data_IF_268090281853
#
_entry.id   IF_268090281853
#
_cell.length_a   1.000
_cell.length_b   1.000
_cell.length_c   1.000
_cell.angle_alpha   90.00
_cell.angle_beta   90.00
_cell.angle_gamma   90.00
#
_symmetry.space_group_name_H-M   'P 1'
#
loop_
_entity.id
_entity.type
_entity.pdbx_description
1 polymer ?
#
# COMPACT_ATOMS: atom_id res chain seq x y z
N UNK A 1 -22.95 -6.25 -15.12
CA UNK A 1 -23.65 -5.31 -14.75
C UNK A 1 -23.29 -5.28 -13.36
N UNK A 2 -21.42 -4.76 -12.84
CA UNK A 2 -21.31 -4.87 -11.66
C UNK A 2 -20.23 -3.51 -12.03
N UNK A 3 -20.09 -2.67 -13.00
CA UNK A 3 -18.82 -1.42 -13.14
C UNK A 3 -19.26 -0.46 -12.48
N UNK A 4 -20.98 -0.26 -12.06
CA UNK A 4 -21.38 0.58 -11.37
C UNK A 4 -20.59 1.70 -10.12
N UNK A 5 -20.50 0.27 -9.00
CA UNK A 5 -19.66 0.46 -8.23
C UNK A 5 -18.31 0.36 -8.05
N UNK A 6 -17.87 0.64 -8.63
CA UNK A 6 -16.32 0.84 -8.53
C UNK A 6 -15.96 1.50 -7.41
N UNK A 7 -15.07 1.20 -6.76
CA UNK A 7 -14.57 2.20 -5.04
C UNK A 7 -14.25 3.40 -5.53
N UNK A 8 -13.38 3.74 -6.50
CA UNK A 8 -13.23 5.06 -6.78
C UNK A 8 -14.16 5.90 -7.47
N UNK A 9 -15.43 5.21 -8.13
CA UNK A 9 -16.46 6.20 -8.33
C UNK A 9 -16.90 6.26 -6.80
N UNK A 10 -17.17 5.27 -6.08
CA UNK A 10 -17.41 5.85 -4.83
C UNK A 10 -17.41 7.22 -4.37
N UNK A 11 -15.57 6.80 -3.81
CA UNK A 11 -15.01 8.23 -3.72
C UNK A 11 -15.32 9.53 -4.25
N UNK A 12 -15.37 9.74 -5.80
CA UNK A 12 -15.44 10.26 -6.44
C UNK A 12 -16.91 11.26 -6.01
N UNK A 13 -18.24 10.40 -5.92
CA UNK A 13 -19.22 10.56 -5.77
C UNK A 13 -19.32 11.18 -4.51
N UNK A 14 -18.60 10.33 -3.43
CA UNK A 14 -18.80 11.13 -2.13
C UNK A 14 -18.47 12.50 -1.70
N UNK A 15 -17.23 12.87 -2.91
CA UNK A 15 -16.83 13.93 -2.73
C UNK A 15 -17.64 14.93 -3.21
N UNK A 16 -17.98 14.55 -4.92
CA UNK A 16 -19.16 15.45 -5.33
C UNK A 16 -20.33 15.84 -4.31
N UNK A 17 -20.81 14.72 -3.68
CA UNK A 17 -22.27 15.43 -2.71
C UNK A 17 -21.77 16.29 -1.79
N UNK A 18 -20.60 15.94 -1.53
CA UNK A 18 -20.19 16.93 -0.28
C UNK A 18 -19.48 18.31 -0.71
N UNK A 19 -19.39 18.40 -1.78
CA UNK A 19 -18.99 19.66 -2.56
C UNK A 19 -19.87 20.46 -3.01
N UNK A 20 -21.13 19.32 -3.48
CA UNK A 20 -22.65 19.99 -3.73
C UNK A 20 -23.59 20.70 -2.01
N UNK A 21 -23.12 20.01 -1.00
CA UNK A 21 -23.26 20.17 0.01
C UNK A 21 -22.75 21.46 0.98
N UNK A 22 -21.51 21.66 0.48
CA UNK A 22 -20.47 22.94 0.80
C UNK A 22 -21.15 23.90 -0.04
N UNK A 23 -22.23 24.02 -1.23
CA UNK A 23 -22.77 25.13 -2.20
C UNK A 23 -23.97 25.78 -1.28
N UNK A 24 -24.70 24.72 -0.73
CA UNK A 24 -25.71 24.93 0.35
C UNK A 24 -25.72 25.48 1.71
N UNK A 25 -24.35 25.00 2.32
CA UNK A 25 -24.27 24.98 4.07
C UNK A 25 -22.25 25.31 3.83
N UNK A 26 -22.14 26.10 3.55
CA UNK A 26 -20.29 26.63 3.35
C UNK A 26 -19.64 25.70 4.81
N UNK A 27 -19.79 25.22 5.80
CA UNK A 27 -19.27 24.36 6.91
C UNK A 27 -19.09 22.88 6.37
N UNK A 28 -19.69 22.45 5.02
CA UNK A 28 -19.23 21.65 4.47
C UNK A 28 -17.94 21.07 3.92
N UNK A 29 -17.29 22.56 3.43
CA UNK A 29 -16.33 22.64 2.63
C UNK A 29 -15.17 21.99 3.20
N UNK A 30 -14.82 22.22 4.39
CA UNK A 30 -13.75 21.20 4.86
C UNK A 30 -14.31 19.67 4.41
N UNK A 31 -15.16 19.14 4.81
CA UNK A 31 -15.61 17.87 4.87
C UNK A 31 -15.79 17.42 3.28
N UNK A 32 -15.90 18.29 1.99
CA UNK A 32 -15.71 18.17 0.50
C UNK A 32 -13.89 18.07 0.61
N UNK A 33 -12.89 18.97 0.99
CA UNK A 33 -11.72 18.67 0.31
C UNK A 33 -11.23 17.50 1.06
N UNK A 34 -11.68 17.21 2.34
CA UNK A 34 -11.24 15.74 3.17
C UNK A 34 -11.38 14.73 2.26
N UNK A 35 -12.70 14.80 1.49
CA UNK A 35 -13.40 13.50 0.91
C UNK A 35 -12.28 13.52 -0.19
N UNK A 36 -12.29 14.56 -0.80
CA UNK A 36 -11.11 14.31 -2.31
C UNK A 36 -9.75 14.28 -2.47
N UNK A 37 -9.24 14.48 -1.18
CA UNK A 37 -7.57 13.91 -0.68
C UNK A 37 -7.97 12.75 -0.45
N UNK A 38 -9.43 11.58 -0.40
CA UNK A 38 -9.28 10.21 -0.71
C UNK A 38 -9.56 9.54 -1.91
N UNK A 39 -9.40 10.38 -2.51
CA UNK A 39 -9.77 9.60 -3.72
C UNK A 39 -8.91 8.43 -3.95
N UNK A 40 -8.88 7.61 -4.25
CA UNK A 40 -7.63 6.34 -4.67
C UNK A 40 -8.40 5.23 -5.70
N UNK A 41 -8.07 4.48 -6.48
CA UNK A 41 -8.00 3.41 -7.31
C UNK A 41 -7.80 2.18 -6.39
N UNK A 42 -8.46 1.35 -5.83
CA UNK A 42 -8.18 0.27 -5.37
C UNK A 42 -7.66 -1.02 -6.37
N UNK A 43 -8.49 -0.94 -7.46
CA UNK A 43 -8.62 -1.99 -8.89
C UNK A 43 -7.37 -1.84 -8.96
N UNK A 44 -6.62 -1.26 -9.15
CA UNK A 44 -5.33 -0.47 -9.73
C UNK A 44 -4.15 -1.10 -8.76
N UNK A 45 -5.00 -0.48 -7.18
CA UNK A 45 -3.89 -1.48 -6.59
C UNK A 45 -3.75 -2.68 -6.36
N UNK A 46 -4.80 -3.97 -6.49
CA UNK A 46 -5.06 -5.21 -6.48
C UNK A 46 -4.54 -5.54 -8.04
N UNK A 47 -4.44 -4.74 -9.02
CA UNK A 47 -3.82 -5.18 -10.44
C UNK A 47 -1.92 -5.16 -9.88
N UNK A 48 -1.81 -3.81 -9.46
CA UNK A 48 -0.49 -3.62 -8.88
C UNK A 48 0.43 -4.86 -7.85
N UNK A 49 -0.54 -5.41 -6.42
CA UNK A 49 -0.68 -6.35 -6.46
C UNK A 49 -0.65 -7.91 -7.08
N UNK A 50 -1.41 -8.19 -8.31
CA UNK A 50 -0.99 -8.98 -8.76
C UNK A 50 0.41 -8.88 -9.59
N UNK A 51 0.61 -7.77 -10.42
CA UNK A 51 2.37 -7.95 -11.23
C UNK A 51 3.07 -8.10 -9.99
N UNK A 52 2.89 -7.72 -8.89
CA UNK A 52 3.80 -7.66 -7.81
C UNK A 52 4.04 -9.55 -7.65
N UNK A 53 3.72 -10.24 -7.32
CA UNK A 53 3.19 -11.63 -7.27
C UNK A 53 3.60 -12.55 -8.58
N UNK A 54 4.02 -11.62 -9.97
CA UNK A 54 3.80 -12.47 -10.89
C UNK A 54 2.51 -13.43 -11.27
N UNK A 55 1.30 -12.96 -10.52
CA UNK A 55 -0.01 -13.21 -11.17
C UNK A 55 -0.50 -12.62 -12.14
N UNK A 56 -1.00 -13.47 -13.52
CA UNK A 56 -1.80 -13.36 -14.59
C UNK A 56 -1.10 -12.46 -15.58
N UNK A 57 -0.05 -12.78 -16.75
CA UNK A 57 0.73 -12.21 -17.32
C UNK A 57 0.09 -11.96 -18.53
N UNK A 58 0.45 -11.49 -19.70
CA UNK A 58 -0.61 -11.56 -21.14
C UNK A 58 -0.55 -13.03 -21.67
N UNK A 59 -2.01 -13.31 -21.82
CA UNK A 59 -2.47 -14.52 -21.95
C UNK A 59 -3.04 -15.75 -21.14
N UNK A 60 -2.60 -15.07 -19.96
CA UNK A 60 -3.01 -15.83 -18.50
C UNK A 60 -1.83 -17.19 -17.96
N UNK A 61 -0.58 -16.64 -18.61
CA UNK A 61 0.63 -17.17 -18.53
C UNK A 61 1.58 -15.95 -17.42
N UNK A 62 2.21 -16.82 -16.24
CA UNK A 62 2.62 -15.98 -15.32
C UNK A 62 4.03 -15.71 -16.33
N UNK A 63 4.82 -13.84 -15.70
CA UNK A 63 5.83 -14.32 -16.63
C UNK A 63 6.87 -15.28 -15.46
N UNK A 64 8.51 -15.04 -15.92
CA UNK A 64 9.28 -15.60 -16.07
C UNK A 64 9.72 -15.81 -13.98
N UNK A 65 9.39 -16.69 -13.41
CA UNK A 65 8.97 -16.92 -11.77
C UNK A 65 10.86 -16.70 -11.54
N UNK A 66 10.70 -15.92 -10.19
CA UNK A 66 11.66 -16.46 -9.68
C UNK A 66 12.22 -17.45 -9.36
N UNK A 67 11.41 -18.58 -8.52
CA UNK A 67 10.87 -20.12 -8.23
C UNK A 67 11.76 -20.76 -9.55
N UNK A 68 11.37 -20.59 -11.04
CA UNK A 68 11.71 -20.83 -11.92
C UNK A 68 13.26 -20.73 -12.23
N UNK A 69 13.79 -19.69 -12.27
CA UNK A 69 15.01 -19.06 -12.35
C UNK A 69 16.16 -20.14 -11.12
N UNK A 70 15.55 -20.06 -9.99
CA UNK A 70 16.18 -20.84 -9.13
C UNK A 70 16.20 -22.16 -9.00
N UNK A 71 15.18 -23.05 -10.21
CA UNK A 71 15.54 -24.26 -10.14
C UNK A 71 16.17 -24.23 -11.37
N UNK A 72 16.49 -23.51 -12.53
CA UNK A 72 17.62 -23.59 -13.26
C UNK A 72 18.56 -23.69 -12.66
N UNK A 73 19.28 -22.71 -11.96
CA UNK A 73 20.45 -22.03 -11.28
C UNK A 73 20.87 -23.37 -10.85
N UNK A 74 20.08 -24.21 -9.89
CA UNK A 74 19.96 -25.45 -9.32
C UNK A 74 20.54 -26.13 -10.21
N UNK A 75 19.74 -26.95 -11.10
CA UNK A 75 20.15 -27.67 -11.98
C UNK A 75 21.33 -27.09 -12.89
N UNK A 76 21.80 -26.36 -13.01
CA UNK A 76 23.18 -25.86 -13.68
C UNK A 76 24.03 -25.86 -12.96
N UNK A 77 23.93 -25.62 -11.48
CA UNK A 77 24.81 -26.46 -10.72
C UNK A 77 25.00 -27.87 -10.69
N UNK A 78 24.33 -28.38 -10.44
CA UNK A 78 24.41 -30.04 -10.68
C UNK A 78 24.92 -30.81 -11.79
N UNK A 79 24.31 -30.17 -12.72
CA UNK A 79 24.82 -30.44 -14.02
C UNK A 79 26.84 -30.27 -14.21
N UNK A 80 27.14 -29.08 -13.65
CA UNK A 80 28.43 -28.67 -13.39
C UNK A 80 29.49 -29.52 -12.60
N UNK A 81 28.84 -30.09 -11.55
CA UNK A 81 29.33 -31.33 -10.93
C UNK A 81 29.07 -32.16 -11.68
N UNK A 82 28.47 -32.74 -12.23
CA UNK A 82 28.17 -34.42 -12.36
C UNK A 82 29.79 -34.33 -13.79
N UNK A 83 29.46 -32.90 -14.53
CA UNK A 83 30.65 -33.40 -15.84
C UNK A 83 31.74 -33.05 -15.28
N UNK A 84 32.09 -33.01 -13.91
CA UNK A 84 33.52 -33.28 -13.37
C UNK A 84 34.27 -31.48 -14.05
N UNK A 85 33.90 -31.10 -14.56
CA UNK A 85 34.59 -29.74 -15.00
C UNK A 85 35.28 -28.75 -14.10
N UNK A 86 34.17 -29.10 -12.82
CA UNK A 86 34.64 -28.35 -11.94
C UNK A 86 35.08 -28.87 -10.57
N UNK A 87 36.22 -28.77 -10.49
CA UNK A 87 36.61 -29.85 -8.76
C UNK A 87 37.54 -28.83 -8.38
N UNK A 88 37.43 -29.67 -6.50
CA UNK A 88 38.32 -28.81 -6.00
C UNK A 88 38.15 -27.10 -5.59
N UNK A 89 38.42 -26.58 -4.66
CA UNK A 89 38.43 -25.40 -4.50
C UNK A 89 37.92 -24.29 -5.00
N UNK A 90 37.98 -24.40 -6.45
CA UNK A 90 36.77 -23.53 -7.11
C UNK A 90 35.26 -24.14 -7.06
N UNK A 91 35.03 -25.35 -7.12
CA UNK A 91 33.69 -25.79 -6.81
C UNK A 91 33.12 -25.43 -5.80
N UNK A 92 34.14 -25.52 -4.70
CA UNK A 92 33.84 -24.89 -3.40
C UNK A 92 33.25 -23.48 -3.11
N UNK A 93 33.94 -22.66 -3.74
CA UNK A 93 33.84 -21.23 -3.99
C UNK A 93 32.47 -20.73 -4.94
N UNK A 94 32.43 -21.60 -6.21
CA UNK A 94 30.62 -21.78 -6.86
C UNK A 94 29.87 -21.64 -5.88
N UNK A 95 29.53 -23.26 -5.34
CA UNK A 95 28.56 -23.94 -4.85
C UNK A 95 28.54 -22.99 -3.70
N UNK A 96 29.33 -22.21 -2.92
CA UNK A 96 29.19 -20.76 -1.87
C UNK A 96 28.34 -19.38 -2.39
N UNK A 97 28.80 -18.81 -3.67
CA UNK A 97 28.44 -17.92 -3.96
C UNK A 97 26.33 -18.08 -4.68
N UNK A 98 26.61 -19.33 -5.16
CA UNK A 98 25.20 -20.24 -5.73
C UNK A 98 24.25 -20.08 -4.19
N UNK A 99 24.85 -20.23 -3.37
CA UNK A 99 23.79 -20.47 -1.98
C UNK A 99 23.55 -18.94 -1.50
N UNK A 100 24.31 -17.73 -1.29
CA UNK A 100 24.58 -16.98 -1.39
C UNK A 100 23.32 -16.00 -2.46
N UNK A 101 23.40 -16.54 -3.49
CA UNK A 101 22.75 -15.61 -4.66
C UNK A 101 21.18 -16.56 -4.21
N UNK A 102 21.12 -18.06 -4.36
CA UNK A 102 19.83 -18.54 -4.04
C UNK A 102 19.00 -17.72 -2.76
N UNK A 103 19.60 -17.61 -1.51
CA UNK A 103 19.12 -16.91 -0.43
C UNK A 103 18.60 -15.54 -0.66
N UNK A 104 19.61 -14.74 -1.32
CA UNK A 104 18.98 -13.44 -2.18
C UNK A 104 17.78 -13.62 -2.69
N UNK A 105 17.86 -14.39 -3.87
CA UNK A 105 16.44 -14.75 -5.18
C UNK A 105 15.33 -15.25 -3.63
N UNK A 106 15.89 -16.17 -2.93
CA UNK A 106 14.21 -16.07 -1.68
C UNK A 106 13.88 -15.12 -1.37
N UNK A 107 15.23 -14.26 -0.97
CA UNK A 107 14.64 -13.11 -0.25
C UNK A 107 13.87 -12.02 -0.62
N UNK A 108 14.11 -12.01 -2.25
CA UNK A 108 13.57 -11.42 -3.13
C UNK A 108 11.97 -11.49 -3.05
N UNK A 109 11.92 -12.74 -3.99
CA UNK A 109 10.79 -13.67 -4.11
C UNK A 109 9.66 -13.37 -2.93
N UNK A 110 10.16 -13.97 -1.52
CA UNK A 110 9.15 -13.09 -0.24
C UNK A 110 8.93 -11.82 -0.15
N UNK A 111 9.92 -10.67 -0.69
CA UNK A 111 9.78 -9.23 -0.60
C UNK A 111 8.69 -9.16 -1.76
N UNK A 112 8.72 -9.32 -3.18
CA UNK A 112 7.79 -9.14 -4.17
C UNK A 112 6.26 -9.66 -3.82
N UNK A 113 6.06 -11.13 -2.91
CA UNK A 113 4.86 -11.48 -2.65
C UNK A 113 4.27 -10.75 -1.65
N UNK A 114 5.50 -10.17 -0.26
CA UNK A 114 4.84 -9.25 0.73
C UNK A 114 4.51 -8.04 0.19
N UNK A 115 4.89 -7.52 -1.27
CA UNK A 115 4.62 -5.90 -1.32
C UNK A 115 3.28 -6.57 -1.66
N UNK A 116 2.67 -7.25 -2.66
CA UNK A 116 1.97 -7.55 -3.19
C UNK A 116 0.69 -8.03 -2.30
N UNK A 117 1.23 -8.88 -1.18
CA UNK A 117 -0.15 -9.13 -0.04
C UNK A 117 -0.14 -7.59 0.65
N UNK A 118 0.64 -6.70 1.16
CA UNK A 118 0.14 -5.77 1.31
C UNK A 118 -0.53 -4.52 0.35
N UNK A 119 -0.36 -4.77 -1.11
CA UNK A 119 -1.06 -3.71 -1.89
C UNK A 119 -2.86 -4.27 -2.25
N UNK A 120 -2.77 -5.28 -2.42
CA UNK A 120 -3.88 -6.24 -2.14
C UNK A 120 -4.59 -5.66 -0.66
N UNK A 121 -4.19 -5.76 0.03
CA UNK A 121 -4.65 -5.32 1.93
C UNK A 121 -5.03 -3.98 1.82
N UNK A 122 -4.33 -3.03 1.36
CA UNK A 122 -4.38 -1.82 0.86
C UNK A 122 -5.91 -1.26 -0.08
N UNK A 123 -6.10 -2.11 -1.29
CA UNK A 123 -6.94 -2.40 -1.83
C UNK A 123 -8.09 -2.28 -1.48
N UNK A 124 -8.36 -3.57 -0.85
CA UNK A 124 -9.34 -3.82 0.41
C UNK A 124 -10.66 -2.64 1.52
N UNK A 125 -9.12 -2.49 2.21
CA UNK A 125 -9.17 -1.33 2.99
C UNK A 125 -9.77 0.30 2.35
N UNK A 126 -9.13 0.20 0.98
CA UNK A 126 -9.19 1.58 0.34
C UNK A 126 -11.09 1.08 -0.16
N UNK A 127 -11.39 0.02 -0.55
CA UNK A 127 -12.77 -0.19 -0.92
C UNK A 127 -13.94 0.13 0.03
N UNK A 128 -13.65 -0.44 1.07
CA UNK A 128 -14.55 0.09 2.30
C UNK A 128 -14.55 1.55 2.74
N UNK A 129 -13.33 1.75 2.78
CA UNK A 129 -13.53 3.63 2.80
C UNK A 129 -14.26 4.41 1.80
N UNK A 130 -14.04 3.79 0.70
CA UNK A 130 -14.84 4.17 -0.32
C UNK A 130 -16.54 4.30 -0.07
N UNK A 131 -16.79 3.18 0.05
CA UNK A 131 -17.98 3.05 1.26
C UNK A 131 -18.74 4.35 2.01
N UNK A 132 -17.81 3.99 2.85
CA UNK A 132 -17.36 5.10 3.67
C UNK A 132 -17.66 6.49 3.31
N UNK A 133 -17.06 6.81 2.38
CA UNK A 133 -17.18 7.89 1.70
C UNK A 133 -18.51 8.76 0.78
N UNK A 134 -18.87 7.69 0.57
CA UNK A 134 -20.21 8.05 -0.21
C UNK A 134 -20.90 8.19 0.73
N UNK A 135 -21.35 7.58 1.82
CA UNK A 135 -21.90 7.19 2.87
C UNK A 135 -22.01 9.06 3.88
N UNK A 136 -20.77 9.53 3.91
CA UNK A 136 -20.30 10.90 4.58
C UNK A 136 -20.94 11.63 3.69
N UNK A 137 -20.74 11.55 2.00
CA UNK A 137 -21.07 12.25 1.35
C UNK A 137 -22.78 12.82 0.93
N UNK A 138 -23.33 11.56 0.90
CA UNK A 138 -25.00 11.75 0.82
C UNK A 138 -25.41 11.81 2.03
N UNK A 139 -25.25 11.53 3.37
CA UNK A 139 -25.40 12.40 4.77
C UNK A 139 -25.08 13.80 4.66
N UNK A 140 -24.18 14.50 4.24
CA UNK A 140 -24.14 15.93 4.07
C UNK A 140 -24.72 16.63 3.26
N UNK A 141 -25.00 15.94 2.10
CA UNK A 141 -25.98 16.53 0.73
C UNK A 141 -27.21 16.53 1.28
N UNK A 142 -27.68 15.30 2.17
CA UNK A 142 -29.01 15.20 2.92
C UNK A 142 -29.31 16.43 4.16
N UNK A 143 -28.41 17.07 4.73
CA UNK A 143 -28.33 17.29 5.91
C UNK A 143 -28.51 19.08 5.03
N UNK A 144 -27.58 19.44 4.20
CA UNK A 144 -27.36 21.00 3.45
C UNK A 144 -28.64 21.09 3.16
N UNK A 145 -28.95 19.91 2.34
CA UNK A 145 -30.95 19.74 1.68
C UNK A 145 -31.85 20.32 2.27
N UNK A 146 -31.72 19.98 3.70
CA UNK A 146 -32.68 20.04 4.75
C UNK A 146 -32.52 21.66 5.73
N UNK A 147 -30.84 21.64 5.56
CA UNK A 147 -30.63 23.49 6.20
C UNK A 147 -31.39 24.25 4.83
N UNK A 148 -30.81 24.21 3.51
CA UNK A 148 -31.68 25.13 2.34
C UNK A 148 -33.20 25.02 2.48
N UNK A 149 -33.78 24.04 2.82
CA UNK A 149 -35.44 24.31 2.92
C UNK A 149 -35.89 25.23 4.06
N UNK A 150 -34.98 24.48 5.81
CA UNK A 150 -35.10 25.51 6.51
C UNK A 150 -35.02 26.96 6.68
N UNK A 151 -34.18 27.34 5.62
CA UNK A 151 -33.97 29.35 5.61
C UNK A 151 -35.40 29.87 4.98
N UNK A 152 -36.53 28.67 4.23
CA UNK A 152 -37.66 29.56 3.86
C UNK A 152 -38.35 30.40 5.34
N UNK A 153 -38.27 29.68 6.91
CA UNK A 153 -38.61 29.96 7.80
C UNK A 153 -37.85 30.40 8.93
N UNK A 154 -37.57 31.64 9.49
CA UNK A 154 -36.46 31.98 10.54
C UNK A 154 -36.51 31.21 11.59
N UNK A 155 -37.59 31.01 11.99
CA UNK A 155 -37.81 30.30 13.28
C UNK A 155 -37.22 28.43 13.01
N UNK A 156 -37.44 27.85 12.14
CA UNK A 156 -37.33 26.97 11.85
C UNK A 156 -35.76 26.63 11.62
N UNK A 157 -35.13 27.48 10.96
CA UNK A 157 -33.74 27.71 10.79
C UNK A 157 -33.03 28.02 11.87
N UNK A 158 -33.42 28.57 12.86
CA UNK A 158 -32.63 28.76 14.48
C UNK A 158 -32.98 27.71 14.99
N UNK A 159 -33.66 26.66 14.83
CA UNK A 159 -34.14 25.25 15.65
C UNK A 159 -33.10 24.33 14.62
N UNK A 160 -32.54 24.70 13.81
CA UNK A 160 -31.90 23.64 12.90
C UNK A 160 -30.83 23.57 12.91
N UNK A 161 -30.06 24.65 12.67
CA UNK A 161 -28.93 25.05 12.75
C UNK A 161 -27.83 24.20 13.29
N UNK A 162 -27.68 24.45 14.35
CA UNK A 162 -27.01 23.92 15.51
C UNK A 162 -27.12 22.44 15.72
N UNK A 163 -28.06 21.99 14.85
CA UNK A 163 -28.27 20.39 14.62
C UNK A 163 -27.36 20.00 13.46
N UNK A 164 -27.15 20.57 12.66
CA UNK A 164 -27.10 20.64 10.87
C UNK A 164 -25.66 21.19 10.90
N UNK A 165 -25.17 21.67 11.67
CA UNK A 165 -23.49 22.05 11.86
C UNK A 165 -23.26 21.21 13.01
N UNK A 166 -23.44 20.88 14.43
CA UNK A 166 -23.56 20.03 15.14
C UNK A 166 -22.84 18.15 14.25
N UNK A 167 -24.38 17.83 12.97
CA UNK A 167 -23.94 16.65 12.48
C UNK A 167 -22.63 16.66 11.51
N UNK A 168 -22.78 18.22 10.80
CA UNK A 168 -21.29 18.26 9.91
C UNK A 168 -20.06 17.87 10.79
N UNK A 169 -19.98 18.36 12.16
CA UNK A 169 -18.79 18.40 12.87
C UNK A 169 -18.67 17.18 12.55
N UNK A 170 -19.58 16.16 13.41
CA UNK A 170 -18.99 14.88 13.47
C UNK A 170 -18.56 14.27 12.43
N UNK A 171 -19.33 14.43 11.14
CA UNK A 171 -19.19 13.71 9.81
C UNK A 171 -17.58 13.98 9.49
N UNK A 172 -17.19 15.20 9.71
CA UNK A 172 -15.67 15.89 9.64
C UNK A 172 -14.90 14.85 10.57
N UNK A 173 -15.21 14.60 11.76
CA UNK A 173 -14.65 13.74 12.44
C UNK A 173 -14.72 12.56 12.12
N UNK A 174 -15.49 11.70 11.78
CA UNK A 174 -15.38 10.11 10.95
C UNK A 174 -14.75 10.45 9.70
N UNK A 175 -14.53 11.20 8.92
CA UNK A 175 -13.88 11.52 7.43
C UNK A 175 -12.29 11.69 8.33
N UNK A 176 -11.93 12.26 9.34
CA UNK A 176 -10.69 13.01 9.26
C UNK A 176 -10.11 11.20 10.31
N UNK A 177 -10.85 10.55 10.89
CA UNK A 177 -10.32 9.03 11.40
C UNK A 177 -9.82 8.30 10.35
N UNK A 178 -11.24 8.57 9.37
CA UNK A 178 -10.54 7.26 7.97
C UNK A 178 -9.51 7.78 7.16
N UNK A 179 -9.83 9.11 7.01
CA UNK A 179 -8.03 9.41 6.65
C UNK A 179 -7.01 9.16 7.22
N UNK A 180 -6.88 9.45 8.80
CA UNK A 180 -5.64 8.87 9.32
C UNK A 180 -5.40 7.54 9.20
N UNK A 181 -6.49 6.71 9.59
CA UNK A 181 -6.55 4.80 9.05
C UNK A 181 -5.81 5.11 7.32
N UNK A 182 -6.43 5.37 6.32
CA UNK A 182 -5.56 5.26 5.02
C UNK A 182 -4.32 6.01 4.78
N UNK A 183 -4.01 7.18 5.81
CA UNK A 183 -2.50 7.81 5.59
C UNK A 183 -1.42 7.07 6.32
N UNK A 184 -2.57 5.69 7.47
CA UNK A 184 -1.30 5.21 7.76
C UNK A 184 -0.66 3.52 7.01
N UNK A 185 -1.84 3.57 6.60
CA UNK A 185 -1.68 2.56 5.17
C UNK A 185 -0.68 2.96 4.13
N UNK A 186 -1.01 3.56 3.70
CA UNK A 186 -0.01 4.33 2.81
C UNK A 186 1.44 4.20 2.97
N UNK A 187 1.74 5.25 3.88
CA UNK A 187 3.22 5.13 4.94
C UNK A 187 3.82 3.99 4.49
N UNK A 188 2.99 2.72 5.57
CA UNK A 188 3.77 1.32 5.52
C UNK A 188 4.00 0.80 4.25
N UNK A 189 3.12 0.79 3.53
CA UNK A 189 2.86 0.85 2.01
C UNK A 189 4.33 1.18 1.43
N UNK A 190 3.99 2.63 1.58
CA UNK A 190 5.56 3.31 0.91
C UNK A 190 6.49 2.46 1.81
N UNK A 191 7.00 2.43 2.76
CA UNK A 191 8.05 2.02 3.60
C UNK A 191 8.36 0.19 3.17
N UNK A 192 7.62 -0.42 2.47
CA UNK A 192 7.98 -1.89 1.71
C UNK A 192 8.69 -1.73 0.73
N UNK A 193 7.57 -0.34 -0.07
CA UNK A 193 8.57 -0.24 -1.21
C UNK A 193 10.29 0.39 -1.63
N UNK A 194 9.82 1.51 -0.68
CA UNK A 194 11.75 1.64 0.04
C UNK A 194 12.34 0.87 0.44
N UNK A 195 12.10 0.00 0.65
CA UNK A 195 12.53 -1.48 1.37
C UNK A 195 13.14 -2.41 0.40
N UNK A 196 12.42 -2.63 -0.66
CA UNK A 196 11.99 -3.33 -1.62
C UNK A 196 13.70 -2.42 -2.61
N UNK A 197 13.01 -1.00 -3.03
CA UNK A 197 13.83 -0.74 -4.20
C UNK A 197 15.74 -0.48 -2.91
N UNK A 198 15.72 -0.56 -1.79
CA UNK A 198 16.89 -0.33 -0.93
C UNK A 198 17.63 -1.49 -1.52
N UNK A 199 16.85 -2.64 -0.94
CA UNK A 199 17.38 -4.27 -1.57
C UNK A 199 17.71 -4.56 -3.19
N UNK A 200 16.89 -4.00 -4.22
CA UNK A 200 17.43 -3.88 -5.39
C UNK A 200 18.49 -2.94 -5.83
N UNK A 201 18.40 -1.87 -5.48
CA UNK A 201 20.09 -1.03 -4.87
C UNK A 201 21.21 -1.69 -5.18
N UNK A 202 20.79 -2.38 -3.90
CA UNK A 202 22.13 -2.84 -3.21
C UNK A 202 22.18 -4.39 -3.86
N UNK A 203 21.55 -5.20 -4.31
CA UNK A 203 21.69 -6.35 -5.73
C UNK A 203 22.66 -5.77 -7.32
N UNK A 204 21.95 -4.33 -7.08
CA UNK A 204 22.83 -4.52 -8.94
C UNK A 204 24.10 -3.44 -8.52
N UNK A 205 24.40 -3.09 -7.32
CA UNK A 205 25.91 -2.65 -6.95
C UNK A 205 26.94 -3.68 -6.43
N UNK A 206 26.27 -4.70 -6.77
CA UNK A 206 26.82 -6.42 -6.76
C UNK A 206 27.42 -6.32 -7.78
N UNK A 207 27.23 -6.31 -9.35
CA UNK A 207 27.50 -6.29 -10.06
C UNK A 207 28.01 -4.69 -10.76
N UNK A 208 29.44 -4.65 -11.44
CA UNK A 208 30.48 -5.73 -11.53
C UNK A 208 31.73 -4.83 -10.85
N UNK A 209 32.47 -6.07 -9.98
CA UNK A 209 33.53 -6.02 -10.10
C UNK A 209 34.21 -6.12 -8.33
N UNK A 210 33.64 -5.80 -7.40
CA UNK A 210 34.15 -5.54 -6.01
C UNK A 210 33.05 -6.60 -5.60
N UNK A 211 34.31 -6.86 -3.18
CA UNK A 211 33.64 -7.38 -2.72
C UNK A 211 31.87 -7.26 -2.09
N UNK A 212 31.59 -8.01 -1.85
CA UNK A 212 30.09 -7.91 -1.18
C UNK A 212 30.14 -7.45 0.01
N UNK A 213 29.38 -6.52 0.35
CA UNK A 213 29.20 -6.40 1.73
C UNK A 213 28.01 -6.89 2.43
N UNK A 214 27.86 -7.71 3.24
CA UNK A 214 26.75 -8.76 3.71
C UNK A 214 25.98 -6.93 3.92
N UNK A 215 24.95 -6.79 2.77
CA UNK A 215 23.64 -5.90 3.38
C UNK A 215 22.53 -7.27 3.91
N UNK A 216 22.80 -7.14 4.99
CA UNK A 216 21.39 -7.94 6.06
C UNK A 216 19.98 -7.31 5.16
N UNK A 217 19.53 -8.27 4.39
CA UNK A 217 18.18 -8.25 3.97
C UNK A 217 17.50 -7.52 5.12
N UNK A 218 16.45 -6.73 5.18
CA UNK A 218 15.54 -6.58 6.41
C UNK A 218 14.25 -7.64 6.24
N UNK A 219 14.15 -8.24 7.61
CA UNK A 219 13.17 -9.17 7.58
C UNK A 219 11.51 -8.56 7.32
N UNK A 220 11.00 -8.20 6.59
CA UNK A 220 9.79 -7.71 6.02
C UNK A 220 8.35 -8.66 6.60
N UNK A 221 8.97 -10.13 6.86
CA UNK A 221 7.72 -11.32 7.08
C UNK A 221 6.88 -10.57 9.00
N UNK A 222 7.45 -9.17 9.43
CA UNK A 222 6.59 -8.87 10.47
C UNK A 222 6.00 -7.67 10.06
N UNK A 223 6.22 -7.58 8.54
CA UNK A 223 5.94 -6.20 8.09
C UNK A 223 4.57 -6.39 7.49
N UNK A 224 4.18 -7.89 7.77
CA UNK A 224 2.45 -7.80 6.66
C UNK A 224 1.22 -6.94 7.82
N UNK A 225 1.08 -6.11 6.47
CA UNK A 225 -0.44 -5.38 6.79
C UNK A 225 -1.52 -6.14 6.55
N UNK A 226 -2.15 -7.21 7.62
CA UNK A 226 -2.99 -7.96 7.04
C UNK A 226 -4.70 -7.32 7.44
N UNK A 227 -5.36 -7.32 6.80
CA UNK A 227 -6.18 -6.50 6.94
C UNK A 227 -7.71 -7.77 7.37
N UNK A 228 -8.00 -7.83 8.87
CA UNK A 228 -8.96 -8.70 9.53
C UNK A 228 -10.56 -7.98 8.66
N UNK A 229 -11.02 -8.93 8.16
CA UNK A 229 -12.28 -8.62 7.83
C UNK A 229 -13.34 -9.04 8.61
N UNK A 230 -13.25 -9.70 9.62
CA UNK A 230 -14.30 -9.71 10.96
C UNK A 230 -13.86 -8.42 11.84
N UNK A 231 -12.95 -7.84 11.80
CA UNK A 231 -13.02 -6.86 12.82
C UNK A 231 -13.03 -5.33 11.86
N UNK A 232 -12.73 -5.56 11.02
CA UNK A 232 -12.16 -4.24 10.03
C UNK A 232 -10.81 -2.87 10.62
N UNK A 233 -10.08 -4.14 11.65
CA UNK A 233 -9.10 -3.53 11.69
C UNK A 233 -8.00 -4.04 11.42
N UNK A 234 -6.18 -3.68 11.97
CA UNK A 234 -5.39 -3.89 11.00
C UNK A 234 -4.86 -5.11 12.03
N UNK A 235 -4.33 -6.41 11.71
CA UNK A 235 -3.65 -6.73 12.91
C UNK A 235 -2.33 -6.76 12.88
N UNK A 236 -1.76 -6.38 14.43
CA UNK A 236 -0.76 -6.16 14.76
C UNK A 236 0.47 -7.32 14.84
N UNK A 237 1.65 -7.22 14.82
CA UNK A 237 2.52 -6.17 15.19
C UNK A 237 2.75 -5.28 14.36
N UNK A 238 2.63 -3.89 14.42
CA UNK A 238 3.55 -2.77 13.57
C UNK A 238 5.05 -2.93 14.23
N UNK A 239 5.93 -2.78 12.44
CA UNK A 239 6.98 -3.05 12.29
C UNK A 239 8.00 -2.00 13.68
N UNK A 240 8.81 -2.23 14.73
CA UNK A 240 9.70 -1.47 15.37
C UNK A 240 10.07 -0.40 14.32
N UNK A 241 10.51 1.09 14.18
CA UNK A 241 10.92 1.65 13.48
C UNK A 241 12.45 1.44 13.86
N UNK A 242 12.81 1.37 14.83
CA UNK A 242 14.39 0.77 14.80
C UNK A 242 14.53 -0.72 14.32
N UNK A 243 13.70 -1.18 14.10
CA UNK A 243 13.91 -2.46 13.00
C UNK A 243 14.48 -2.24 11.52
N UNK A 244 14.00 -1.06 11.08
CA UNK A 244 14.25 -0.46 9.77
C UNK A 244 15.54 -0.50 10.13
N UNK A 245 16.58 -0.82 8.93
CA UNK A 245 17.83 -0.49 8.76
C UNK A 245 17.80 1.12 8.91
N UNK A 246 18.81 1.76 9.84
CA UNK A 246 19.14 2.80 9.49
C UNK A 246 19.82 3.49 7.66
N UNK A 247 19.20 4.29 7.32
CA UNK A 247 19.79 5.11 6.18
C UNK A 247 21.30 5.05 6.50
N UNK A 248 22.43 4.68 5.71
CA UNK A 248 23.61 4.87 6.24
C UNK A 248 23.45 6.58 5.71
N UNK A 249 24.38 8.01 6.68
CA UNK A 249 24.15 9.06 6.25
C UNK A 249 25.66 9.39 5.14
N UNK A 250 24.65 9.64 4.39
CA UNK A 250 25.35 10.16 2.93
C UNK A 250 26.21 11.31 3.14
N UNK A 251 25.48 12.07 4.74
CA UNK A 251 26.65 13.16 4.45
C UNK A 251 27.86 12.88 5.56
N UNK A 252 28.91 13.29 5.38
CA UNK A 252 30.33 13.10 5.76
C UNK A 252 29.91 13.88 7.40
N UNK A 253 30.46 13.44 8.46
CA UNK A 253 29.74 14.20 9.92
C UNK A 253 30.69 15.09 9.38
N UNK A 254 29.89 16.41 10.04
CA UNK A 254 30.60 17.72 9.97
C UNK A 254 30.90 17.92 11.60
N UNK A 255 31.92 17.82 11.13
CA UNK A 255 33.15 18.15 12.09
C UNK A 255 32.87 19.88 12.51
N UNK A 256 32.30 20.33 13.25
CA UNK A 256 32.15 21.66 13.80
C UNK A 256 33.64 22.01 14.70
#
# INVERSE_FOLDING_TARGET
MSDIWNARSNFITGAGLAAMAATLEPSALTLAALLATMIADPDSMSRGAREWRNEGGENGQAPADIGQLRKDLNGQLAALESNEHLKGRMLTTVKQKFAELDTQLDGLDKGMKGVGDSLDSAAQIYTVASYISLSIGGAAMTLASASAAAKANPVTLAAIQPVVTGAMASLSRVAQKVFTVLGKVSWKVAAIFAGVAYLTGGAQQKFPGMQAIAIQAPDFTKAKVAFDGTTGGLTDPLPDVNDMPKTPSFMPPMTL
#
